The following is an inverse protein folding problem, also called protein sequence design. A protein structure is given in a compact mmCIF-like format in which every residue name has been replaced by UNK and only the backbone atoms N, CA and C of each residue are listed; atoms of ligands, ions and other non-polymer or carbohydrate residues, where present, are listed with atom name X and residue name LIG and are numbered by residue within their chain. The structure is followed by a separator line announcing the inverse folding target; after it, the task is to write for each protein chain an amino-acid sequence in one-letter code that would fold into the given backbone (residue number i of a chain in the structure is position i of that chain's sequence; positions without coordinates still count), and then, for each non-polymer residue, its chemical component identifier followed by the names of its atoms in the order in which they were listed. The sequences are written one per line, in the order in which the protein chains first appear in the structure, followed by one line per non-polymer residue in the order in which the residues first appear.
data_IF_326388029977
#
_entry.id   IF_326388029977
#
_cell.length_a   1.000
_cell.length_b   1.000
_cell.length_c   1.000
_cell.angle_alpha   90.00
_cell.angle_beta   90.00
_cell.angle_gamma   90.00
#
_symmetry.space_group_name_H-M   'P 1'
#
loop_
_entity.id
_entity.type
_entity.pdbx_description
1 polymer ?
#
# COMPACT_ATOMS: atom_id res chain seq x y z
N UNK A 1 -20.32 25.86 -1.22
CA UNK A 1 -19.51 24.43 -1.45
C UNK A 1 -18.74 24.17 -0.38
N UNK A 2 -19.21 23.01 0.47
CA UNK A 2 -18.65 22.51 1.77
C UNK A 2 -17.53 21.15 1.67
N UNK A 3 -15.67 21.86 2.00
CA UNK A 3 -15.34 20.82 1.83
C UNK A 3 -15.06 20.61 3.07
N UNK A 4 -15.31 19.27 3.47
CA UNK A 4 -15.32 18.93 4.88
C UNK A 4 -13.64 18.01 5.14
N UNK A 5 -13.12 18.19 6.31
CA UNK A 5 -11.44 17.77 5.99
C UNK A 5 -11.16 15.68 5.58
N UNK A 6 -12.50 15.32 5.91
CA UNK A 6 -12.71 13.80 5.32
C UNK A 6 -12.35 14.18 3.84
N UNK A 7 -13.00 14.92 2.93
CA UNK A 7 -13.10 14.94 1.74
C UNK A 7 -11.36 15.45 1.28
N UNK A 8 -10.64 16.01 2.16
CA UNK A 8 -9.27 16.83 1.49
C UNK A 8 -8.43 15.75 1.43
N UNK A 9 -8.78 14.40 2.69
CA UNK A 9 -7.85 13.24 2.70
C UNK A 9 -8.73 11.90 1.59
N UNK A 10 -9.51 12.07 0.86
CA UNK A 10 -10.32 11.39 0.35
C UNK A 10 -9.85 12.34 -1.36
N UNK A 11 -9.79 13.55 -1.24
CA UNK A 11 -9.09 14.21 -2.57
C UNK A 11 -7.83 14.01 -3.03
N UNK A 12 -7.35 13.99 -1.68
CA UNK A 12 -5.42 13.57 -1.70
C UNK A 12 -5.69 11.70 -2.12
N UNK A 13 -5.81 11.27 -2.06
CA UNK A 13 -6.69 9.94 -2.31
C UNK A 13 -6.47 9.50 -3.27
N UNK A 14 -7.90 10.33 -4.20
CA UNK A 14 -8.52 10.24 -5.80
C UNK A 14 -7.34 10.91 -6.29
N UNK A 15 -6.64 11.80 -6.36
CA UNK A 15 -5.82 12.83 -7.07
C UNK A 15 -4.33 11.91 -6.65
N UNK A 16 -4.09 11.09 -5.59
CA UNK A 16 -2.90 10.46 -5.44
C UNK A 16 -3.28 9.25 -6.30
N UNK A 17 -4.62 8.79 -6.64
CA UNK A 17 -4.93 7.21 -7.73
C UNK A 17 -4.40 8.04 -9.08
N UNK A 18 -3.86 9.47 -9.41
CA UNK A 18 -3.45 9.66 -10.91
C UNK A 18 -2.07 9.95 -11.00
N UNK A 19 -1.80 10.41 -9.48
CA UNK A 19 -0.06 10.55 -9.57
C UNK A 19 0.66 9.75 -9.12
N UNK A 20 -0.01 8.65 -8.57
CA UNK A 20 0.90 7.47 -8.14
C UNK A 20 1.12 6.74 -9.15
N UNK A 21 -0.03 6.74 -9.93
CA UNK A 21 0.30 5.92 -11.66
C UNK A 21 1.64 6.63 -12.07
N UNK A 22 2.41 8.32 -11.91
CA UNK A 22 2.96 8.84 -12.47
C UNK A 22 4.61 8.58 -11.60
N UNK A 23 4.32 8.30 -10.29
CA UNK A 23 5.13 8.26 -9.41
C UNK A 23 5.66 7.32 -8.62
N UNK A 24 5.08 5.75 -8.51
CA UNK A 24 5.61 4.94 -8.29
C UNK A 24 7.11 3.92 -8.93
N UNK A 25 7.74 5.02 -9.72
CA UNK A 25 9.08 4.93 -9.78
C UNK A 25 9.68 5.74 -9.11
N UNK A 26 9.90 6.89 -8.91
CA UNK A 26 10.45 8.02 -8.46
C UNK A 26 9.63 8.00 -6.58
N UNK A 27 10.12 7.32 -5.64
CA UNK A 27 9.86 7.22 -4.56
C UNK A 27 9.34 8.33 -3.90
N UNK A 28 8.25 8.99 -4.00
CA UNK A 28 7.69 10.40 -3.43
C UNK A 28 7.07 10.56 -2.55
N UNK A 29 7.73 10.59 -1.38
CA UNK A 29 7.86 10.98 0.19
C UNK A 29 6.95 12.06 0.39
N UNK A 30 6.07 12.41 1.22
CA UNK A 30 5.51 13.76 2.32
C UNK A 30 5.84 13.56 3.60
N UNK A 31 6.29 14.67 4.07
CA UNK A 31 6.47 15.02 5.46
C UNK A 31 6.12 16.24 5.81
N UNK A 32 5.64 16.48 7.12
CA UNK A 32 5.39 17.42 7.75
C UNK A 32 6.59 18.58 7.85
N UNK A 33 6.71 20.26 7.62
CA UNK A 33 7.51 20.74 7.82
C UNK A 33 7.33 21.51 9.42
N UNK A 34 8.12 20.98 9.98
CA UNK A 34 8.38 21.71 11.63
C UNK A 34 9.62 21.78 12.04
N UNK A 35 10.41 23.06 11.15
CA UNK A 35 11.61 23.72 11.58
C UNK A 35 11.99 24.41 12.73
N UNK A 36 11.77 24.36 14.00
CA UNK A 36 11.77 24.68 15.10
C UNK A 36 13.31 25.01 15.83
N UNK A 37 13.25 25.66 16.64
CA UNK A 37 14.85 25.77 17.79
C UNK A 37 14.10 25.13 19.26
N UNK A 38 13.09 24.95 19.13
CA UNK A 38 12.16 24.33 20.10
C UNK A 38 12.05 22.98 20.26
N UNK A 39 11.52 22.22 18.45
CA UNK A 39 11.45 20.93 18.47
C UNK A 39 13.11 20.41 18.50
N UNK A 40 14.63 20.94 17.91
CA UNK A 40 15.70 20.51 17.80
C UNK A 40 15.54 20.61 19.75
N UNK A 41 15.81 21.32 20.07
CA UNK A 41 16.14 21.31 21.85
C UNK A 41 14.97 20.31 22.98
N UNK A 42 14.22 20.10 22.14
CA UNK A 42 12.94 18.76 22.75
C UNK A 42 13.53 17.45 22.51
N UNK A 43 14.08 17.44 21.38
CA UNK A 43 14.74 16.34 20.43
C UNK A 43 16.42 15.85 21.55
N UNK A 44 17.07 16.92 21.91
CA UNK A 44 17.93 16.91 22.63
C UNK A 44 17.80 16.46 23.76
N UNK A 45 16.69 17.09 24.40
CA UNK A 45 16.49 16.69 25.84
C UNK A 45 15.85 15.05 26.19
N UNK A 46 14.97 15.01 24.96
CA UNK A 46 14.35 13.41 24.99
C UNK A 46 15.33 12.24 25.00
N UNK A 47 16.46 12.38 23.83
CA UNK A 47 17.59 11.86 23.81
C UNK A 47 18.60 11.60 25.16
N UNK A 48 18.34 12.74 25.97
CA UNK A 48 19.04 12.44 27.21
C UNK A 48 18.50 12.36 28.44
N UNK A 49 17.35 12.13 28.35
CA UNK A 49 16.51 11.39 29.62
C UNK A 49 16.17 10.00 29.10
N UNK A 50 15.77 9.25 28.12
CA UNK A 50 15.84 8.23 27.96
C UNK A 50 16.95 7.47 27.40
N UNK A 51 17.80 6.63 28.38
CA UNK A 51 18.91 6.23 27.66
C UNK A 51 18.73 4.65 26.73
N UNK A 52 17.37 4.89 25.94
CA UNK A 52 17.16 3.67 25.11
C UNK A 52 17.27 4.77 23.32
N UNK A 53 18.48 4.42 22.86
CA UNK A 53 18.89 4.67 21.53
C UNK A 53 18.40 4.61 20.75
N UNK A 54 16.87 4.01 20.66
CA UNK A 54 16.14 3.62 20.02
C UNK A 54 14.98 4.21 19.04
N UNK A 55 14.34 4.64 20.47
CA UNK A 55 13.07 5.21 20.09
C UNK A 55 12.96 6.71 19.53
N UNK A 56 13.34 6.91 18.28
CA UNK A 56 12.97 8.39 17.76
C UNK A 56 11.76 8.45 18.19
N UNK A 57 11.37 9.82 18.61
CA UNK A 57 9.54 10.07 18.02
C UNK A 57 9.30 10.49 16.67
N UNK A 58 7.85 9.39 16.29
CA UNK A 58 7.46 9.79 15.16
C UNK A 58 6.60 10.65 15.43
N UNK A 59 5.48 11.23 14.02
CA UNK A 59 4.63 12.32 14.24
C UNK A 59 3.92 12.59 15.25
N UNK A 60 3.04 11.11 15.21
CA UNK A 60 2.14 11.26 16.83
C UNK A 60 2.56 11.50 18.19
N UNK A 61 4.06 11.29 18.33
CA UNK A 61 4.25 11.64 19.37
C UNK A 61 4.25 12.74 20.46
N UNK A 62 4.59 14.19 18.58
CA UNK A 62 4.85 15.59 18.86
C UNK A 62 3.19 15.80 18.75
N UNK A 63 2.73 15.11 18.30
CA UNK A 63 1.16 15.66 17.70
C UNK A 63 0.89 15.40 19.60
N UNK A 64 0.80 13.94 20.11
CA UNK A 64 0.46 13.52 22.00
C UNK A 64 0.95 14.73 22.90
N UNK A 65 2.23 15.29 22.42
CA UNK A 65 3.02 16.52 23.32
C UNK A 65 2.14 17.94 23.07
N UNK A 66 1.73 18.21 22.06
CA UNK A 66 1.06 19.63 21.53
C UNK A 66 -0.75 19.10 22.27
N UNK A 67 -0.84 18.58 22.03
CA UNK A 67 -2.08 18.03 22.18
C UNK A 67 -2.41 18.00 23.89
N UNK A 68 -1.94 17.68 24.58
CA UNK A 68 -1.28 17.57 26.24
C UNK A 68 -1.51 18.89 26.43
N UNK A 69 -0.87 19.61 26.01
CA UNK A 69 -0.37 21.23 26.19
C UNK A 69 -1.52 22.21 25.69
N UNK A 70 -2.35 21.66 24.74
CA UNK A 70 -3.80 22.67 24.48
C UNK A 70 -4.43 22.43 25.61
N UNK A 71 -4.48 20.64 26.55
CA UNK A 71 -5.30 20.21 27.28
C UNK A 71 -5.07 21.64 28.77
N UNK A 72 -3.60 21.43 28.84
CA UNK A 72 -3.81 22.11 30.11
C UNK A 72 -4.17 23.86 30.33
N UNK A 73 -3.68 24.09 29.01
CA UNK A 73 -4.05 25.64 28.37
C UNK A 73 -5.70 25.67 28.55
N UNK A 74 -6.10 25.21 28.18
CA UNK A 74 -7.86 24.79 27.96
C UNK A 74 -7.98 24.36 28.99
N UNK A 75 -7.43 23.68 29.91
CA UNK A 75 -8.06 23.80 31.36
C UNK A 75 -7.68 25.24 32.57
N UNK A 76 -6.89 25.72 32.31
CA UNK A 76 -6.35 27.08 32.94
C UNK A 76 -7.37 28.05 32.58
N UNK A 77 -8.06 27.97 31.30
CA UNK A 77 -9.30 29.17 31.03
C UNK A 77 -10.28 28.85 31.91
N UNK A 78 -10.45 28.05 32.33
CA UNK A 78 -11.65 27.50 33.33
C UNK A 78 -11.36 28.51 34.57
N UNK A 79 -12.55 29.24 34.46
CA UNK A 79 -12.75 29.92 36.04
C UNK A 79 -12.88 29.21 37.02
N UNK A 80 -12.00 29.23 38.70
CA UNK A 80 -11.74 28.59 39.44
C UNK A 80 -13.13 28.22 39.83
N UNK A 81 -14.08 29.04 39.99
CA UNK A 81 -15.17 29.25 40.77
C UNK A 81 -16.06 27.71 40.48
N UNK A 82 -16.05 27.48 38.70
CA UNK A 82 -16.49 26.59 38.60
C UNK A 82 -16.19 25.18 38.74
N UNK A 83 -14.91 25.07 39.86
CA UNK A 83 -14.39 23.67 39.50
C UNK A 83 -15.04 23.06 41.15
N UNK A 84 -16.30 23.03 41.76
CA UNK A 84 -16.62 22.52 42.58
C UNK A 84 -17.58 21.43 42.25
N UNK A 85 -16.72 20.82 42.05
CA UNK A 85 -17.84 19.18 41.74
C UNK A 85 -17.89 19.16 42.73
N UNK A 86 -19.78 18.90 42.65
CA UNK A 86 -20.72 18.89 43.76
C UNK A 86 -20.87 17.03 43.39
N UNK A 87 -19.89 16.43 44.02
CA UNK A 87 -19.77 14.80 43.48
C UNK A 87 -21.43 14.69 44.15
N UNK A 88 -22.57 14.65 43.21
CA UNK A 88 -23.73 13.97 43.96
C UNK A 88 -23.54 12.43 43.65
N UNK A 89 -23.63 12.12 45.19
CA UNK A 89 -23.31 10.67 45.52
C UNK A 89 -24.81 9.72 45.37
N UNK A 90 -25.27 9.71 44.07
CA UNK A 90 -26.07 8.85 44.08
C UNK A 90 -26.27 7.59 43.97
N UNK A 91 -26.55 6.89 45.01
CA UNK A 91 -27.45 5.71 45.01
C UNK A 91 -28.02 4.88 43.59
N UNK A 92 -26.87 4.11 42.91
CA UNK A 92 -27.29 3.28 41.61
C UNK A 92 -28.79 2.31 42.18
N UNK A 93 -29.42 2.63 41.51
CA UNK A 93 -30.92 1.89 41.09
C UNK A 93 -30.78 1.46 40.23
N UNK A 94 -30.89 0.00 40.04
CA UNK A 94 -30.15 -0.80 38.77
C UNK A 94 -31.06 -0.84 37.75
N UNK A 95 -32.29 -0.17 37.37
CA UNK A 95 -33.14 -0.58 36.65
C UNK A 95 -33.83 1.31 35.45
N UNK A 96 -32.55 1.54 35.18
CA UNK A 96 -33.04 2.90 34.45
C UNK A 96 -31.85 3.14 33.59
N UNK A 97 -31.96 2.92 32.07
CA UNK A 97 -31.15 3.61 31.22
C UNK A 97 -30.58 4.31 31.19
N UNK A 98 -29.16 4.19 31.36
CA UNK A 98 -28.36 5.65 31.92
C UNK A 98 -28.51 6.89 30.67
N UNK A 99 -29.13 7.75 31.57
CA UNK A 99 -29.86 9.39 30.83
C UNK A 99 -27.92 9.82 30.43
N UNK A 100 -27.25 10.08 29.58
CA UNK A 100 -25.97 10.36 29.16
C UNK A 100 -26.28 12.17 29.75
N UNK A 101 -26.01 12.60 30.80
CA UNK A 101 -25.64 13.72 31.23
C UNK A 101 -24.57 14.45 30.80
N UNK A 102 -24.87 15.75 30.21
CA UNK A 102 -23.84 16.47 29.72
C UNK A 102 -22.82 17.37 30.99
N UNK A 103 -21.73 17.18 31.09
CA UNK A 103 -20.94 18.52 31.57
C UNK A 103 -20.65 19.88 31.51
N UNK A 104 -21.34 20.13 32.05
CA UNK A 104 -20.92 21.75 32.41
C UNK A 104 -19.34 22.30 31.50
N UNK A 105 -18.80 21.88 32.15
CA UNK A 105 -17.37 21.83 32.54
C UNK A 105 -16.75 21.31 31.03
N UNK A 106 -17.17 20.54 30.70
CA UNK A 106 -16.56 19.78 29.34
C UNK A 106 -16.87 20.95 28.36
N UNK A 107 -18.00 21.24 28.11
CA UNK A 107 -18.56 22.89 27.33
C UNK A 107 -17.52 24.28 27.19
N UNK A 108 -17.58 24.29 28.70
CA UNK A 108 -16.05 25.34 28.95
C UNK A 108 -14.80 24.91 28.44
N UNK A 109 -14.32 23.66 28.84
CA UNK A 109 -12.95 23.21 27.96
C UNK A 109 -12.95 23.06 27.15
N UNK A 110 -13.69 22.31 26.17
CA UNK A 110 -14.08 22.53 24.70
C UNK A 110 -14.32 23.89 23.91
N UNK A 111 -14.25 24.75 24.71
CA UNK A 111 -14.23 26.15 24.31
C UNK A 111 -13.03 27.26 24.54
N UNK A 112 -12.40 26.38 25.82
CA UNK A 112 -10.87 26.90 25.94
C UNK A 112 -10.46 26.26 24.79
N UNK A 113 -10.39 25.00 24.53
CA UNK A 113 -9.44 24.43 23.83
C UNK A 113 -9.59 24.74 22.43
N UNK A 114 -11.30 25.00 21.37
CA UNK A 114 -11.15 25.81 20.22
C UNK A 114 -10.58 27.20 20.48
N UNK A 115 -9.98 27.68 21.42
CA UNK A 115 -9.80 29.14 21.63
C UNK A 115 -8.27 29.74 21.85
N UNK A 116 -7.78 27.85 21.66
CA UNK A 116 -6.17 27.79 22.10
C UNK A 116 -5.22 28.25 20.80
N UNK A 117 -4.13 28.45 20.74
CA UNK A 117 -3.35 29.05 20.07
C UNK A 117 -2.09 29.38 20.39
N UNK A 118 -0.99 28.69 19.91
CA UNK A 118 0.39 28.51 20.68
C UNK A 118 1.29 27.86 19.68
N UNK A 119 2.15 27.91 19.70
CA UNK A 119 3.59 27.61 19.10
C UNK A 119 3.88 26.21 19.57
N UNK A 120 3.69 25.13 19.28
CA UNK A 120 4.14 23.40 19.65
C UNK A 120 5.07 23.31 18.92
N UNK A 121 5.17 21.42 19.33
CA UNK A 121 6.85 20.97 18.23
C UNK A 121 6.00 20.98 17.27
N UNK A 122 4.77 20.35 16.65
CA UNK A 122 4.60 20.20 15.57
C UNK A 122 4.21 21.35 14.62
N UNK A 123 5.33 22.62 15.16
CA UNK A 123 4.63 24.19 14.56
C UNK A 123 3.50 25.09 15.09
N UNK A 124 2.47 25.78 14.92
CA UNK A 124 1.56 26.41 14.79
C UNK A 124 0.22 25.38 14.69
N UNK A 125 0.14 25.37 16.55
CA UNK A 125 -1.86 24.86 16.91
C UNK A 125 -2.77 25.85 16.82
N UNK A 126 -3.08 25.38 16.18
CA UNK A 126 -4.72 26.04 16.47
C UNK A 126 -5.91 25.28 15.66
N UNK A 127 -6.66 25.35 16.01
CA UNK A 127 -8.20 24.59 15.60
C UNK A 127 -8.86 25.80 15.16
N UNK A 128 -9.43 25.00 13.87
CA UNK A 128 -10.25 25.27 12.75
C UNK A 128 -11.67 24.32 12.95
N UNK A 129 -12.80 24.62 13.52
CA UNK A 129 -13.64 24.04 13.29
C UNK A 129 -13.70 22.44 14.23
N UNK A 130 -12.76 22.37 15.18
CA UNK A 130 -12.40 21.75 15.81
C UNK A 130 -11.07 20.60 15.22
N UNK A 131 -10.60 21.21 14.50
CA UNK A 131 -10.21 20.48 13.19
C UNK A 131 -8.51 21.31 13.81
N UNK A 132 -7.01 20.58 13.34
CA UNK A 132 -5.68 20.95 13.59
C UNK A 132 -5.76 21.79 12.52
N UNK A 133 -5.28 23.33 12.48
CA UNK A 133 -4.91 23.54 10.70
C UNK A 133 -3.84 23.12 10.13
N UNK A 134 -3.66 22.29 8.99
CA UNK A 134 -2.76 21.84 8.27
C UNK A 134 -1.42 22.60 8.00
N UNK A 135 -0.33 22.02 8.74
CA UNK A 135 0.76 22.75 8.59
C UNK A 135 1.21 22.31 6.77
N UNK A 136 2.38 23.23 6.47
CA UNK A 136 2.98 23.19 5.24
C UNK A 136 3.45 21.88 5.06
N UNK A 137 3.40 20.64 4.20
CA UNK A 137 4.07 19.80 3.42
C UNK A 137 5.26 19.61 2.59
N UNK A 138 6.03 18.97 3.13
CA UNK A 138 7.47 19.10 2.40
C UNK A 138 7.47 17.95 1.43
N UNK A 139 7.39 18.05 0.39
CA UNK A 139 7.07 16.79 -0.76
C UNK A 139 8.89 16.27 -1.01
N UNK A 140 9.55 15.17 -0.88
CA UNK A 140 10.43 14.78 -0.91
C UNK A 140 10.28 13.70 -1.94
N UNK A 141 11.28 13.62 -3.00
CA UNK A 141 11.96 12.75 -3.89
C UNK A 141 13.19 11.85 -2.70
N UNK A 142 12.85 10.33 -2.79
CA UNK A 142 13.88 9.52 -2.26
C UNK A 142 14.91 8.66 -3.20
N UNK A 143 15.74 8.83 -3.08
CA UNK A 143 17.00 7.87 -4.08
C UNK A 143 18.20 7.40 -3.23
N UNK A 144 18.23 5.88 -3.14
CA UNK A 144 19.36 5.96 -2.56
C UNK A 144 19.36 6.17 -1.15
N UNK A 145 18.39 5.57 -0.33
CA UNK A 145 18.41 6.47 1.11
C UNK A 145 18.60 7.88 1.42
N UNK A 146 18.69 8.41 0.32
CA UNK A 146 18.93 9.94 0.51
C UNK A 146 17.17 11.15 0.47
N UNK A 147 17.03 11.53 1.18
CA UNK A 147 16.09 12.39 0.72
C UNK A 147 16.10 13.98 0.22
N UNK A 148 15.60 14.28 -0.93
CA UNK A 148 15.76 15.51 -1.35
C UNK A 148 14.49 15.88 -1.59
N UNK A 149 14.45 17.14 -1.12
CA UNK A 149 12.68 17.92 -1.44
C UNK A 149 12.72 18.68 -2.41
N UNK A 150 11.68 18.10 -3.23
CA UNK A 150 11.45 18.69 -4.40
C UNK A 150 10.35 19.88 -4.54
N UNK A 151 9.32 19.99 -3.05
CA UNK A 151 8.87 20.86 -2.98
C UNK A 151 7.90 21.27 -2.10
N UNK A 152 6.44 21.75 -1.80
CA UNK A 152 5.87 21.97 -1.17
C UNK A 152 4.11 21.96 -1.21
N UNK A 153 3.39 21.62 -0.06
CA UNK A 153 2.03 21.52 -0.29
C UNK A 153 1.77 22.30 0.80
N UNK A 154 1.19 23.29 0.55
CA UNK A 154 -0.08 23.78 1.99
C UNK A 154 -1.74 24.29 1.28
N UNK A 155 -2.72 24.36 2.26
CA UNK A 155 -3.82 24.19 1.87
C UNK A 155 -4.19 24.84 1.10
N UNK A 156 -3.42 26.75 1.42
CA UNK A 156 -4.32 27.68 0.44
C UNK A 156 -3.27 27.86 -0.81
N UNK A 157 -2.07 27.68 -0.52
CA UNK A 157 -1.35 27.63 -2.00
C UNK A 157 -1.57 25.98 -3.40
N UNK A 158 -1.72 25.23 -2.52
CA UNK A 158 -1.42 23.62 -3.21
C UNK A 158 -0.31 23.49 -3.28
N UNK A 159 0.42 22.89 -4.62
CA UNK A 159 1.78 22.86 -4.62
C UNK A 159 2.58 23.93 -4.97
N UNK A 160 3.78 23.98 -4.52
CA UNK A 160 4.80 25.01 -4.86
C UNK A 160 6.45 24.77 -4.60
N UNK A 161 6.89 25.90 -5.48
CA UNK A 161 8.23 25.11 -4.85
C UNK A 161 8.73 25.76 -3.57
N UNK A 162 9.04 26.75 -3.60
CA UNK A 162 9.10 27.38 -1.92
C UNK A 162 7.86 27.86 -1.48
N UNK A 163 8.82 27.94 -0.23
CA UNK A 163 7.72 28.09 1.27
C UNK A 163 7.41 29.56 1.06
N UNK A 164 6.76 30.66 1.31
CA UNK A 164 6.75 32.13 1.35
C UNK A 164 5.26 32.32 0.43
N UNK A 165 5.55 33.77 0.54
CA UNK A 165 4.10 34.59 0.37
C UNK A 165 4.39 34.89 -1.51
N UNK A 166 3.36 34.49 -2.70
CA UNK A 166 3.66 34.79 -3.71
C UNK A 166 3.26 36.16 -3.85
N UNK A 167 4.02 36.81 -5.05
CA UNK A 167 4.04 38.03 -5.51
C UNK A 167 2.85 37.78 -6.21
N UNK A 168 2.12 38.38 -5.95
CA UNK A 168 0.85 38.88 -6.76
C UNK A 168 1.40 39.22 -8.40
N UNK A 169 0.83 38.58 -9.57
CA UNK A 169 1.36 39.22 -10.86
C UNK A 169 1.63 38.04 -12.06
N UNK A 170 1.72 36.75 -11.12
CA UNK A 170 2.24 35.71 -12.07
C UNK A 170 1.33 34.47 -12.61
N UNK A 171 0.87 34.13 -13.85
CA UNK A 171 0.28 33.33 -14.34
C UNK A 171 0.50 31.83 -13.60
N UNK A 172 -0.12 31.28 -13.67
CA UNK A 172 -0.36 29.93 -12.66
C UNK A 172 0.13 29.07 -13.80
N UNK A 173 1.38 28.95 -14.16
CA UNK A 173 1.71 27.85 -15.28
C UNK A 173 2.16 26.60 -14.76
N UNK A 174 1.72 25.69 -14.59
CA UNK A 174 2.02 24.20 -14.51
C UNK A 174 3.27 23.86 -13.50
N UNK A 175 2.25 23.84 -12.45
CA UNK A 175 3.02 23.07 -10.82
C UNK A 175 4.50 22.85 -11.07
N UNK A 176 5.04 24.14 -10.25
CA UNK A 176 6.51 24.21 -10.39
C UNK A 176 7.46 23.78 -9.12
N UNK A 177 6.97 22.16 -8.88
CA UNK A 177 8.03 21.80 -8.11
C UNK A 177 9.59 21.22 -9.15
N UNK A 178 10.29 21.30 -8.14
CA UNK A 178 11.87 20.78 -8.63
C UNK A 178 11.46 19.26 -9.57
N UNK A 179 12.28 19.52 -10.22
CA UNK A 179 12.31 17.75 -11.52
C UNK A 179 12.69 16.53 -10.51
N UNK A 180 12.23 15.57 -10.32
CA UNK A 180 12.69 14.36 -9.35
C UNK A 180 13.44 14.02 -10.54
N UNK A 181 14.55 13.30 -9.92
CA UNK A 181 15.89 12.96 -10.16
C UNK A 181 15.55 10.88 -9.40
N UNK A 182 15.27 10.23 -11.06
CA UNK A 182 15.27 8.79 -11.44
C UNK A 182 16.06 8.48 -10.77
N UNK A 183 16.13 6.93 -10.68
CA UNK A 183 17.20 6.17 -10.35
C UNK A 183 18.28 6.07 -11.97
N UNK A 184 19.72 5.91 -11.67
CA UNK A 184 20.42 6.02 -12.52
C UNK A 184 21.06 7.69 -12.52
N UNK A 185 20.40 8.70 -11.67
CA UNK A 185 20.90 10.15 -11.15
C UNK A 185 20.52 10.79 -12.53
N UNK A 186 19.22 10.89 -13.10
CA UNK A 186 18.78 11.68 -14.38
C UNK A 186 17.70 12.75 -13.65
N UNK A 187 17.36 13.48 -14.49
CA UNK A 187 16.62 14.45 -14.49
C UNK A 187 15.50 13.78 -15.60
N UNK A 188 15.96 13.48 -16.40
CA UNK A 188 15.24 12.73 -17.53
C UNK A 188 14.20 12.05 -16.99
N UNK A 189 13.01 11.93 -17.56
CA UNK A 189 12.04 11.40 -17.42
C UNK A 189 12.33 9.87 -17.76
N UNK A 190 12.48 8.66 -17.23
CA UNK A 190 13.05 7.22 -17.81
C UNK A 190 12.30 7.02 -19.02
N UNK A 191 13.30 6.98 -20.01
CA UNK A 191 11.82 6.74 -21.20
C UNK A 191 11.08 5.49 -21.43
N UNK A 192 11.64 4.58 -20.71
CA UNK A 192 10.80 3.72 -20.02
C UNK A 192 8.55 3.85 -20.36
N UNK A 193 8.48 4.60 -19.77
CA UNK A 193 7.14 5.32 -20.31
C UNK A 193 6.59 5.32 -21.40
N UNK A 194 7.74 5.25 -22.62
CA UNK A 194 7.22 5.39 -23.95
C UNK A 194 8.10 3.99 -24.34
N UNK A 195 7.33 3.21 -25.32
CA UNK A 195 7.52 2.37 -26.07
C UNK A 195 9.02 2.12 -25.77
N UNK A 196 9.87 0.91 -25.29
CA UNK A 196 10.86 0.60 -25.73
C UNK A 196 11.25 0.32 -27.29
N UNK A 197 11.85 1.01 -27.93
CA UNK A 197 12.67 0.83 -29.10
C UNK A 197 13.68 -0.27 -29.03
N UNK A 198 14.45 0.15 -27.76
CA UNK A 198 15.84 -0.53 -28.06
C UNK A 198 15.88 -1.47 -26.62
N UNK A 199 15.11 -1.70 -25.32
CA UNK A 199 15.66 -2.21 -23.99
C UNK A 199 15.90 -3.45 -24.28
N UNK A 200 16.68 -4.16 -23.09
CA UNK A 200 16.16 -5.58 -22.89
C UNK A 200 14.77 -6.18 -22.80
N UNK A 201 14.32 -6.78 -23.55
CA UNK A 201 13.47 -7.54 -23.16
C UNK A 201 13.30 -8.58 -21.79
N UNK A 202 11.97 -8.50 -20.88
CA UNK A 202 12.07 -8.91 -20.16
C UNK A 202 12.01 -10.88 -20.57
N UNK A 203 12.76 -11.51 -19.74
CA UNK A 203 12.82 -12.50 -19.50
C UNK A 203 12.01 -13.91 -18.85
N UNK A 204 10.68 -14.41 -19.63
CA UNK A 204 9.64 -14.67 -18.73
C UNK A 204 9.82 -16.39 -19.18
N UNK A 205 10.00 -16.80 -17.89
CA UNK A 205 9.96 -18.42 -17.64
C UNK A 205 9.09 -19.04 -17.53
N UNK A 206 8.52 -20.32 -18.61
CA UNK A 206 7.54 -20.77 -19.19
C UNK A 206 7.42 -22.30 -18.93
N UNK A 207 6.69 -22.63 -18.22
CA UNK A 207 7.08 -24.79 -17.89
C UNK A 207 7.31 -25.38 -19.59
N UNK A 208 7.66 -26.01 -19.62
CA UNK A 208 7.21 -27.21 -20.82
C UNK A 208 7.24 -28.30 -20.01
N UNK A 209 6.12 -28.98 -20.02
CA UNK A 209 5.88 -30.38 -19.43
C UNK A 209 5.05 -30.83 -20.43
N UNK A 210 5.46 -32.36 -20.65
CA UNK A 210 4.59 -32.95 -21.25
C UNK A 210 2.99 -33.77 -20.89
N UNK A 211 2.34 -33.83 -21.88
CA UNK A 211 0.78 -34.70 -20.97
C UNK A 211 -0.25 -33.49 -21.01
N UNK A 212 -0.17 -32.40 -20.28
CA UNK A 212 -1.71 -31.84 -20.16
C UNK A 212 -1.46 -30.24 -21.18
N UNK A 213 -1.46 -29.94 -21.72
CA UNK A 213 -1.43 -28.81 -23.16
C UNK A 213 -2.44 -27.53 -22.85
N UNK A 214 -3.61 -27.89 -22.17
CA UNK A 214 -4.53 -27.23 -22.08
C UNK A 214 -4.06 -25.64 -21.52
N UNK A 215 -3.42 -25.70 -20.11
CA UNK A 215 -3.58 -25.06 -19.60
C UNK A 215 -2.23 -24.09 -20.33
N UNK A 216 -0.64 -24.78 -20.42
CA UNK A 216 -0.02 -24.30 -21.48
C UNK A 216 0.87 -25.30 -22.59
N UNK A 217 1.01 -24.79 -23.09
CA UNK A 217 1.58 -25.83 -24.69
C UNK A 217 2.25 -24.97 -24.85
N UNK A 218 3.70 -25.48 -25.02
CA UNK A 218 5.12 -25.32 -26.13
C UNK A 218 5.28 -25.55 -27.36
N UNK A 219 5.00 -24.81 -28.00
CA UNK A 219 5.78 -25.96 -29.61
C UNK A 219 6.91 -24.91 -30.16
N UNK A 220 7.90 -25.41 -30.40
CA UNK A 220 9.51 -24.81 -30.96
C UNK A 220 9.41 -24.90 -32.73
N UNK A 221 9.18 -23.82 -33.07
CA UNK A 221 9.28 -23.33 -34.61
C UNK A 221 10.37 -24.06 -34.96
N UNK A 222 9.84 -25.28 -36.28
CA UNK A 222 11.06 -25.90 -37.03
C UNK A 222 12.05 -25.31 -37.53
N UNK A 223 11.89 -23.98 -37.88
CA UNK A 223 12.65 -22.98 -38.62
C UNK A 223 13.53 -21.94 -37.97
N UNK A 224 12.94 -21.51 -36.77
CA UNK A 224 13.40 -19.99 -36.74
C UNK A 224 13.96 -20.53 -35.31
N UNK A 225 13.93 -21.82 -34.59
CA UNK A 225 13.50 -22.54 -33.28
C UNK A 225 13.27 -21.75 -31.96
N UNK A 226 12.41 -20.50 -32.49
CA UNK A 226 11.89 -19.61 -31.50
C UNK A 226 10.79 -20.67 -30.83
N UNK A 227 10.62 -20.13 -29.71
CA UNK A 227 9.08 -20.95 -29.05
C UNK A 227 7.92 -20.02 -28.70
N UNK A 228 7.18 -20.85 -29.69
CA UNK A 228 5.44 -20.34 -29.50
C UNK A 228 4.32 -20.95 -28.46
N UNK A 229 4.21 -20.38 -27.64
CA UNK A 229 3.14 -20.31 -26.41
C UNK A 229 2.04 -20.36 -26.39
N UNK A 230 1.20 -21.69 -26.30
CA UNK A 230 0.01 -21.34 -26.20
C UNK A 230 -0.89 -22.09 -24.65
N UNK A 231 -2.03 -21.90 -24.82
CA UNK A 231 -2.73 -22.19 -23.54
C UNK A 231 -3.63 -21.30 -22.73
N UNK A 232 -4.30 -21.40 -21.80
CA UNK A 232 -5.04 -20.69 -21.20
C UNK A 232 -4.34 -20.01 -20.21
N UNK A 233 -3.38 -20.47 -19.44
CA UNK A 233 -2.74 -19.38 -18.34
C UNK A 233 -1.62 -18.68 -19.17
N UNK A 234 -1.28 -18.59 -20.67
CA UNK A 234 -0.77 -17.74 -21.53
C UNK A 234 -1.45 -16.66 -22.17
N UNK A 235 -2.66 -16.47 -22.80
CA UNK A 235 -3.96 -16.30 -22.88
C UNK A 235 -4.26 -15.13 -21.65
N UNK A 236 -4.38 -15.58 -20.49
CA UNK A 236 -4.76 -14.48 -19.00
C UNK A 236 -3.55 -13.33 -19.02
N UNK A 237 -2.13 -14.20 -19.06
CA UNK A 237 -0.96 -13.11 -19.05
C UNK A 237 -1.00 -12.36 -20.31
N UNK A 238 -1.26 -12.42 -21.44
CA UNK A 238 -1.05 -11.87 -22.59
C UNK A 238 -2.53 -10.90 -22.51
N UNK A 239 -3.85 -10.79 -22.15
CA UNK A 239 -5.11 -9.93 -22.01
C UNK A 239 -4.13 -9.34 -20.43
N UNK A 240 -3.40 -9.64 -19.48
CA UNK A 240 -2.94 -8.70 -18.44
C UNK A 240 -2.32 -7.99 -18.84
N UNK A 241 -1.09 -8.37 -19.81
CA UNK A 241 -0.32 -6.97 -20.64
C UNK A 241 -1.05 -6.09 -21.23
N UNK A 242 -2.00 -6.70 -22.31
CA UNK A 242 -2.66 -5.69 -23.28
C UNK A 242 -3.66 -4.35 -22.79
N UNK A 243 -3.89 -4.65 -20.86
CA UNK A 243 -4.17 -4.14 -20.10
C UNK A 243 -3.18 -2.51 -19.97
N UNK A 244 -2.01 -3.02 -19.35
CA UNK A 244 -0.96 -1.70 -19.56
C UNK A 244 -0.94 -0.86 -20.08
N UNK A 245 -1.05 0.29 -19.83
CA UNK A 245 -0.95 1.27 -20.48
C UNK A 245 0.44 1.77 -21.20
N UNK A 246 1.61 0.84 -20.71
CA UNK A 246 2.51 1.04 -21.73
C UNK A 246 2.92 -0.68 -21.93
N UNK A 247 3.33 -0.68 -23.21
CA UNK A 247 4.25 -1.51 -23.65
C UNK A 247 5.35 -2.42 -22.67
N UNK A 248 5.47 -3.39 -22.73
CA UNK A 248 6.58 -4.58 -21.95
C UNK A 248 6.88 -5.32 -22.88
N UNK A 249 8.22 -5.20 -23.58
CA UNK A 249 8.71 -6.40 -24.61
C UNK A 249 9.11 -7.44 -23.66
N UNK A 250 8.54 -8.19 -23.71
CA UNK A 250 9.35 -9.37 -23.13
C UNK A 250 9.68 -10.82 -24.41
N UNK A 251 10.43 -11.76 -23.66
CA UNK A 251 10.64 -13.00 -24.84
C UNK A 251 10.16 -14.33 -23.67
N UNK A 252 9.39 -15.30 -23.99
CA UNK A 252 9.36 -16.33 -23.33
C UNK A 252 10.32 -17.13 -23.63
N UNK A 253 10.92 -17.89 -22.64
CA UNK A 253 11.88 -18.43 -22.91
C UNK A 253 11.29 -20.15 -21.73
N UNK A 254 11.13 -20.82 -22.59
CA UNK A 254 10.44 -22.44 -22.07
C UNK A 254 11.68 -23.15 -21.15
N UNK A 255 11.24 -23.64 -20.17
CA UNK A 255 11.76 -23.79 -18.79
C UNK A 255 11.09 -25.97 -18.62
N UNK A 256 12.45 -26.92 -19.18
CA UNK A 256 11.64 -28.22 -19.29
C UNK A 256 11.41 -28.80 -17.50
N UNK A 257 10.02 -29.10 -17.35
CA UNK A 257 9.53 -29.60 -16.51
C UNK A 257 9.71 -31.36 -16.80
N UNK A 258 10.60 -31.87 -16.31
CA UNK A 258 11.06 -33.44 -16.34
C UNK A 258 11.17 -33.89 -15.13
N UNK A 259 10.78 -34.95 -14.47
CA UNK A 259 11.63 -35.66 -13.23
C UNK A 259 12.96 -35.49 -13.42
N UNK A 260 14.24 -35.69 -14.59
CA UNK A 260 15.32 -35.50 -14.39
C UNK A 260 16.08 -34.19 -14.84
N UNK A 261 14.95 -33.23 -15.57
CA UNK A 261 15.40 -31.89 -16.23
C UNK A 261 15.09 -30.66 -15.37
N UNK A 262 13.81 -30.83 -14.77
CA UNK A 262 13.25 -29.51 -14.04
C UNK A 262 12.30 -29.47 -12.69
N UNK A 263 11.85 -29.02 -12.16
CA UNK A 263 10.86 -28.84 -11.37
C UNK A 263 10.40 -27.55 -11.80
N UNK A 264 9.72 -26.84 -11.17
CA UNK A 264 8.42 -25.92 -10.68
C UNK A 264 9.54 -25.20 -9.64
N UNK A 265 9.80 -25.25 -8.26
CA UNK A 265 10.24 -25.04 -7.82
C UNK A 265 11.58 -24.26 -8.10
N UNK A 266 12.55 -25.40 -9.24
CA UNK A 266 13.98 -24.96 -10.01
C UNK A 266 13.67 -23.65 -10.81
N UNK A 267 12.39 -23.53 -11.27
CA UNK A 267 11.81 -22.96 -12.75
C UNK A 267 11.96 -21.26 -11.62
N UNK A 268 10.84 -21.17 -10.00
CA UNK A 268 10.67 -20.14 -9.74
C UNK A 268 12.53 -20.12 -9.03
N UNK A 269 12.82 -20.36 -8.77
CA UNK A 269 14.57 -20.30 -8.23
C UNK A 269 15.44 -19.66 -9.10
N UNK A 270 14.92 -19.80 -10.43
CA UNK A 270 15.78 -19.43 -11.62
C UNK A 270 15.47 -17.61 -11.62
N UNK A 271 13.95 -17.71 -11.12
CA UNK A 271 13.66 -16.59 -10.76
C UNK A 271 14.25 -15.88 -10.08
N UNK A 272 14.61 -16.29 -8.63
CA UNK A 272 15.07 -15.26 -7.36
C UNK A 272 16.76 -15.17 -7.82
N UNK A 273 17.19 -15.76 -8.79
CA UNK A 273 18.63 -16.24 -8.96
C UNK A 273 18.67 -14.83 -10.63
N UNK A 274 17.53 -14.22 -11.03
CA UNK A 274 17.40 -13.63 -11.89
C UNK A 274 17.98 -13.84 -13.30
N UNK A 275 17.91 -15.27 -13.23
CA UNK A 275 18.07 -15.84 -14.98
C UNK A 275 16.61 -15.59 -15.32
N UNK A 276 15.46 -15.67 -14.84
CA UNK A 276 14.06 -14.78 -15.38
C UNK A 276 13.62 -14.22 -14.63
N UNK A 277 13.35 -13.33 -15.28
CA UNK A 277 12.90 -12.02 -14.81
C UNK A 277 11.48 -12.44 -14.30
N UNK A 278 10.68 -13.04 -14.70
CA UNK A 278 9.39 -13.63 -13.92
C UNK A 278 8.72 -14.99 -14.19
N UNK A 279 7.87 -15.59 -14.24
CA UNK A 279 7.65 -16.64 -14.57
C UNK A 279 5.78 -16.94 -14.75
N UNK A 280 5.26 -17.46 -16.08
CA UNK A 280 4.23 -17.94 -16.33
C UNK A 280 3.79 -18.72 -16.72
N UNK A 281 2.22 -19.73 -15.87
CA UNK A 281 2.36 -20.85 -16.35
C UNK A 281 0.52 -21.20 -15.21
N UNK A 282 1.12 -22.81 -15.10
CA UNK A 282 0.02 -23.30 -14.20
C UNK A 282 1.25 -23.57 -12.90
N UNK A 283 1.15 -22.38 -12.32
CA UNK A 283 1.94 -22.54 -10.94
C UNK A 283 0.93 -22.44 -9.80
N UNK A 284 1.45 -23.37 -9.29
CA UNK A 284 0.33 -23.45 -7.35
C UNK A 284 1.40 -22.65 -6.81
N UNK A 285 -0.04 -22.15 -5.79
CA UNK A 285 0.79 -20.92 -4.86
C UNK A 285 1.06 -21.79 -3.55
N UNK A 286 2.06 -21.87 -3.31
CA UNK A 286 2.61 -22.81 -2.26
C UNK A 286 3.69 -22.12 -1.27
N UNK A 287 3.44 -22.07 0.18
CA UNK A 287 4.36 -21.53 0.82
C UNK A 287 5.86 -21.60 0.79
N UNK A 288 6.21 -22.43 0.84
CA UNK A 288 7.93 -22.74 0.43
C UNK A 288 8.02 -21.89 -1.17
N UNK A 289 7.23 -21.80 -2.24
CA UNK A 289 7.71 -21.09 -3.05
C UNK A 289 7.61 -19.40 -2.93
N UNK A 290 6.69 -18.72 -1.88
CA UNK A 290 6.22 -17.68 -1.65
C UNK A 290 8.01 -17.62 -0.77
N UNK A 291 9.28 -17.86 -0.93
CA UNK A 291 10.23 -17.61 -0.11
C UNK A 291 11.23 -17.29 -1.23
N UNK A 292 10.63 -18.11 -2.59
CA UNK A 292 11.69 -17.55 -3.92
C UNK A 292 11.14 -16.17 -4.75
N UNK A 293 10.02 -16.45 -4.99
CA UNK A 293 9.42 -15.28 -5.50
C UNK A 293 8.14 -14.51 -4.93
N UNK A 294 7.38 -13.45 -5.13
CA UNK A 294 6.27 -12.93 -5.10
C UNK A 294 4.92 -13.06 -6.03
N UNK A 295 3.94 -13.76 -5.42
CA UNK A 295 2.88 -14.03 -6.53
C UNK A 295 1.89 -12.79 -6.74
N UNK A 296 0.83 -13.08 -8.30
CA UNK A 296 0.04 -11.85 -8.29
C UNK A 296 -0.81 -12.63 -7.89
N UNK A 297 -2.45 -12.46 -7.87
CA UNK A 297 -3.42 -12.93 -7.36
C UNK A 297 -3.49 -13.38 -8.22
N UNK A 298 -4.58 -15.01 -7.84
CA UNK A 298 -4.75 -16.45 -8.73
C UNK A 298 -5.37 -16.03 -9.69
N UNK A 299 -5.76 -16.35 -10.63
CA UNK A 299 -6.41 -16.40 -11.69
C UNK A 299 -7.58 -17.54 -12.04
N UNK A 300 -7.20 -18.60 -11.23
CA UNK A 300 -7.80 -19.83 -11.53
C UNK A 300 -8.09 -20.26 -9.74
N UNK A 301 -9.00 -21.08 -9.30
CA UNK A 301 -9.17 -21.15 -8.09
C UNK A 301 -8.55 -22.47 -7.97
N UNK A 302 -8.04 -23.38 -7.26
CA UNK A 302 -7.48 -25.02 -7.08
C UNK A 302 -8.43 -25.57 -6.30
N UNK A 303 -8.54 -26.38 -6.78
CA UNK A 303 -9.57 -27.40 -5.49
C UNK A 303 -9.06 -28.81 -5.73
N UNK A 304 -9.24 -29.70 -4.70
CA UNK A 304 -8.56 -31.10 -4.83
C UNK A 304 -9.99 -31.78 -4.47
N UNK A 305 -10.17 -32.97 -5.74
CA UNK A 305 -11.45 -33.40 -6.13
C UNK A 305 -11.01 -34.75 -6.67
N UNK A 306 -11.34 -36.14 -6.03
CA UNK A 306 -10.70 -37.37 -5.80
C UNK A 306 -11.76 -37.52 -6.99
N UNK A 307 -11.28 -38.37 -8.24
CA UNK A 307 -11.92 -39.04 -9.52
C UNK A 307 -11.77 -40.84 -9.19
N UNK A 308 -12.77 -41.19 -8.93
CA UNK A 308 -12.87 -42.79 -8.81
C UNK A 308 -13.49 -43.38 -9.99
N UNK A 309 -12.92 -44.37 -10.51
CA UNK A 309 -13.48 -45.40 -11.83
C UNK A 309 -15.13 -45.51 -11.39
N UNK A 310 -16.20 -45.09 -12.31
CA UNK A 310 -17.31 -45.83 -12.14
C UNK A 310 -17.19 -47.47 -12.21
N UNK A 311 -17.43 -47.81 -11.69
CA UNK A 311 -17.12 -49.32 -11.38
C UNK A 311 -19.09 -50.01 -12.30
N UNK A 312 -18.63 -50.50 -13.44
CA UNK A 312 -19.99 -50.92 -13.95
C UNK A 312 -21.03 -51.50 -13.12
N UNK A 313 -22.21 -51.32 -13.43
CA UNK A 313 -23.20 -51.49 -12.21
C UNK A 313 -23.64 -53.22 -12.71
N UNK A 314 -23.07 -53.65 -11.50
CA UNK A 314 -23.35 -55.20 -11.34
C UNK A 314 -24.58 -55.75 -10.89
N UNK A 315 -25.14 -55.28 -11.31
CA UNK A 315 -27.12 -55.23 -11.73
C UNK A 315 -27.49 -55.90 -12.90
N UNK A 316 -26.60 -55.41 -13.83
CA UNK A 316 -26.76 -55.91 -14.63
C UNK A 316 -26.63 -57.44 -14.99
N UNK A 317 -26.00 -58.29 -14.40
CA UNK A 317 -25.54 -59.45 -14.46
C UNK A 317 -26.55 -60.35 -13.67
N UNK A 318 -26.79 -61.78 -15.04
CA UNK A 318 -27.85 -62.57 -14.69
C UNK A 318 -27.70 -63.41 -13.32
N UNK A 319 -27.15 -63.13 -12.79
CA UNK A 319 -26.57 -63.31 -11.00
C UNK A 319 -27.44 -62.42 -10.10
N UNK A 320 -27.60 -61.74 -10.18
CA UNK A 320 -28.04 -60.33 -9.44
C UNK A 320 -28.64 -61.33 -8.30
N UNK A 321 -29.56 -62.50 -8.81
CA UNK A 321 -30.62 -63.01 -7.85
C UNK A 321 -30.10 -63.88 -7.12
N UNK A 322 -28.49 -63.98 -6.93
CA UNK A 322 -27.86 -65.02 -5.88
C UNK A 322 -26.90 -63.73 -4.57
N UNK A 323 -26.80 -62.57 -4.65
CA UNK A 323 -26.42 -61.55 -3.80
C UNK A 323 -27.54 -61.41 -2.38
N UNK A 324 -28.88 -61.75 -1.96
CA UNK A 324 -29.20 -62.15 -1.08
C UNK A 324 -28.83 -63.40 -0.40
N UNK A 325 -28.49 -64.62 -1.11
CA UNK A 325 -28.42 -65.38 -0.89
C UNK A 325 -26.90 -65.99 -0.19
N UNK A 326 -26.45 -66.06 0.92
CA UNK A 326 -25.25 -66.59 2.01
C UNK A 326 -25.18 -67.87 1.59
N UNK A 327 -23.87 -68.49 1.81
CA UNK A 327 -23.13 -69.97 1.40
C UNK A 327 -23.56 -70.72 2.66
N UNK A 328 -23.49 -70.13 3.67
CA UNK A 328 -24.05 -70.59 5.14
C UNK A 328 -25.48 -71.89 4.84
N UNK A 329 -25.12 -72.86 4.58
CA UNK A 329 -26.16 -73.40 4.23
C UNK A 329 -25.68 -75.33 4.60
#
# INVERSE_FOLDING_TARGET
MKYNSSNVLQLLHAWLGQLVLQFDVACAAWKPNFNTKRLENSKKKWKSEIHSSSTKLNIFGYWAYDTVWALGKAVEMVPQESSSVNGENHHRNTSQFPVIKVSKIGKMILNGLLKTKFKGLSGDFSLVRGQLRSSAFEIINVINNKEKVIGYWTLEKGLSRKLGKAKKGKSMSKYELKPPIWPGNTKDIPRGWTTPVGGNKLRIGVPDKPGFEAYLKVEQDPYTKEPTVTGFSYDVFEEGFALLPFAVPHKLIPFPIDPNAGTYNKLLYHVKNQKFDAAVGDITILANRSQYVDFTLPYLQSDVSMVVKIKEDDRNNMLIFLKPLSWDL
#
